data_IF_318212409512
#
_entry.id   IF_318212409512
#
_cell.length_a   1.000
_cell.length_b   1.000
_cell.length_c   1.000
_cell.angle_alpha   90.00
_cell.angle_beta   90.00
_cell.angle_gamma   90.00
#
_symmetry.space_group_name_H-M   'P 1'
#
loop_
_entity.id
_entity.type
_entity.pdbx_description
1 polymer ?
#
# COMPACT_ATOMS: atom_id res chain seq x y z
N UNK A 1 -4.52 -13.53 -12.54
CA UNK A 1 -5.62 -12.64 -11.82
C UNK A 1 -5.91 -12.07 -13.66
N UNK A 2 -5.79 -10.97 -13.88
CA UNK A 2 -6.40 -10.00 -14.86
C UNK A 2 -6.23 -11.12 -16.16
N UNK A 3 -4.92 -12.41 -16.61
CA UNK A 3 -5.41 -13.15 -17.76
C UNK A 3 -6.40 -14.23 -17.60
N UNK A 4 -6.74 -14.47 -16.33
CA UNK A 4 -7.37 -15.77 -16.06
C UNK A 4 -8.29 -15.85 -15.66
N UNK A 5 -8.88 -14.59 -14.89
CA UNK A 5 -9.98 -13.88 -14.37
C UNK A 5 -10.92 -13.77 -15.07
N UNK A 6 -10.35 -12.41 -15.53
CA UNK A 6 -10.70 -11.46 -15.63
C UNK A 6 -10.34 -10.54 -17.43
N UNK A 7 -10.65 -11.75 -18.23
CA UNK A 7 -10.52 -11.62 -19.69
C UNK A 7 -9.37 -10.63 -20.56
N UNK A 8 -8.21 -10.23 -19.32
CA UNK A 8 -7.19 -9.18 -19.97
C UNK A 8 -6.51 -9.61 -20.52
N UNK A 9 -5.47 -9.14 -20.91
CA UNK A 9 -4.30 -9.49 -21.29
C UNK A 9 -2.78 -9.40 -20.76
N UNK A 10 -1.69 -9.72 -21.30
CA UNK A 10 -0.35 -9.24 -20.26
C UNK A 10 -0.35 -8.11 -20.08
N UNK A 11 -0.78 -7.48 -21.69
CA UNK A 11 -0.44 -5.67 -21.81
C UNK A 11 -1.29 -4.82 -20.86
N UNK A 12 -2.80 -5.28 -20.47
CA UNK A 12 -3.74 -4.76 -19.39
C UNK A 12 -2.27 -4.87 -17.91
N UNK A 13 -2.14 -6.19 -17.97
CA UNK A 13 -1.55 -6.18 -16.51
C UNK A 13 0.13 -5.06 -16.37
N UNK A 14 0.66 -5.02 -17.44
CA UNK A 14 1.87 -4.58 -17.87
C UNK A 14 1.48 -2.58 -17.79
N UNK A 15 0.56 -2.03 -18.04
CA UNK A 15 -0.06 -1.01 -18.07
C UNK A 15 -0.43 -0.71 -17.21
N UNK A 16 -1.13 -1.11 -15.71
CA UNK A 16 -1.39 -1.41 -14.49
C UNK A 16 -0.43 -0.89 -13.54
N UNK A 17 0.61 -1.82 -13.68
CA UNK A 17 2.18 -1.65 -12.75
C UNK A 17 2.34 -0.53 -13.07
N UNK A 18 3.04 -0.24 -14.69
CA UNK A 18 3.57 1.31 -14.97
C UNK A 18 2.61 2.19 -14.27
N UNK A 19 1.51 2.29 -14.39
CA UNK A 19 0.23 3.40 -13.93
C UNK A 19 0.70 3.78 -12.40
N UNK A 20 0.90 2.25 -11.84
CA UNK A 20 0.71 2.50 -10.38
C UNK A 20 1.81 2.63 -9.68
N UNK A 21 3.40 1.84 -10.14
CA UNK A 21 4.44 2.05 -10.00
C UNK A 21 4.55 4.08 -10.34
N UNK A 22 4.10 4.61 -11.17
CA UNK A 22 4.84 6.13 -11.74
C UNK A 22 3.99 6.80 -11.00
N UNK A 23 3.07 6.25 -10.34
CA UNK A 23 1.88 7.57 -8.96
C UNK A 23 2.72 7.69 -8.06
N UNK A 24 3.09 6.01 -7.43
CA UNK A 24 3.93 6.00 -6.08
C UNK A 24 5.41 6.83 -6.45
N UNK A 25 5.76 6.46 -7.14
CA UNK A 25 7.15 7.60 -7.75
C UNK A 25 6.93 9.21 -7.33
N UNK A 26 5.95 9.83 -8.11
CA UNK A 26 5.31 10.31 -7.99
C UNK A 26 4.71 10.97 -6.56
N UNK A 27 3.92 10.18 -6.05
CA UNK A 27 3.67 10.81 -4.73
C UNK A 27 4.62 10.60 -3.75
N UNK A 28 5.95 9.47 -3.68
CA UNK A 28 7.05 9.57 -2.64
C UNK A 28 8.10 10.66 -2.87
N UNK A 29 8.37 10.99 -3.91
CA UNK A 29 9.43 12.37 -4.33
C UNK A 29 8.41 13.84 -4.09
N UNK A 30 6.82 14.19 -3.76
CA UNK A 30 5.97 14.65 -3.59
C UNK A 30 5.66 15.23 -2.17
N UNK A 31 5.86 14.36 -0.94
CA UNK A 31 5.24 14.11 -0.04
C UNK A 31 5.72 14.83 1.26
N UNK A 32 7.71 15.33 1.17
CA UNK A 32 7.69 16.46 1.57
C UNK A 32 7.05 17.29 1.96
N UNK A 33 6.70 17.83 0.70
CA UNK A 33 5.66 19.02 0.55
C UNK A 33 4.21 19.03 2.10
N UNK A 34 3.83 17.53 2.31
CA UNK A 34 2.65 17.27 2.82
C UNK A 34 3.37 17.19 4.10
N UNK A 35 4.31 16.45 4.65
CA UNK A 35 5.19 16.41 5.94
C UNK A 35 5.00 17.75 6.29
N UNK A 36 5.87 18.70 5.90
CA UNK A 36 5.90 20.00 5.86
C UNK A 36 4.85 20.72 6.34
N UNK A 37 3.65 20.47 5.73
CA UNK A 37 2.89 21.33 6.21
C UNK A 37 1.81 20.95 6.85
N UNK A 38 1.63 19.02 7.26
CA UNK A 38 0.40 18.70 7.85
C UNK A 38 1.26 17.84 8.96
N UNK A 39 2.77 17.57 8.17
CA UNK A 39 3.42 16.57 9.67
C UNK A 39 3.36 15.31 9.75
N UNK A 40 3.96 14.31 10.00
CA UNK A 40 4.59 13.27 9.47
C UNK A 40 2.72 12.37 9.46
N UNK A 41 2.09 12.97 11.05
CA UNK A 41 1.38 12.00 11.77
C UNK A 41 0.08 12.11 10.80
N UNK A 42 -0.50 13.08 10.30
CA UNK A 42 -1.41 13.31 9.11
C UNK A 42 -1.39 12.92 7.79
N UNK A 43 0.12 12.73 7.24
CA UNK A 43 0.48 12.41 6.22
C UNK A 43 0.54 10.62 6.14
N UNK A 44 0.66 10.16 7.36
CA UNK A 44 0.51 8.01 7.22
C UNK A 44 -0.67 8.20 7.58
N UNK A 45 -1.40 8.85 7.88
CA UNK A 45 -2.86 8.94 8.18
C UNK A 45 -4.12 8.76 6.76
N UNK A 46 -3.53 9.69 6.16
CA UNK A 46 -4.15 10.32 5.04
C UNK A 46 -3.31 9.21 4.24
N UNK A 47 -2.54 8.87 3.72
CA UNK A 47 -1.67 7.95 2.78
C UNK A 47 -2.39 6.27 3.14
N UNK A 48 -2.75 6.15 4.50
CA UNK A 48 -3.29 4.79 4.88
C UNK A 48 -4.68 4.91 4.70
N UNK A 49 -5.01 5.75 4.72
CA UNK A 49 -6.78 5.66 4.69
C UNK A 49 -6.67 5.82 2.87
N UNK A 50 -5.90 6.37 2.43
CA UNK A 50 -6.19 5.78 0.73
C UNK A 50 -5.91 4.52 0.17
N UNK A 51 -5.10 4.46 0.83
CA UNK A 51 -4.36 2.64 0.11
C UNK A 51 -5.82 1.80 0.76
N UNK A 52 -6.06 2.12 2.22
CA UNK A 52 -7.30 1.18 2.92
C UNK A 52 -8.64 1.68 2.13
N UNK A 53 -9.15 2.50 1.59
CA UNK A 53 -10.26 3.42 0.30
C UNK A 53 -10.40 2.47 -1.01
N UNK A 54 -9.19 2.33 -1.91
CA UNK A 54 -8.54 1.90 -2.89
C UNK A 54 -8.45 0.11 -3.08
N UNK A 55 -8.24 -0.35 -1.67
CA UNK A 55 -7.94 -1.70 -1.16
C UNK A 55 -9.46 -2.27 -0.91
N UNK A 56 -10.63 -1.42 -0.29
CA UNK A 56 -11.78 -1.95 -0.43
C UNK A 56 -12.94 -1.75 -1.43
N UNK A 57 -12.46 -0.53 -2.50
CA UNK A 57 -12.92 -0.26 -3.31
C UNK A 57 -12.87 -1.54 -4.70
N UNK A 58 -11.47 -1.62 -4.73
CA UNK A 58 -11.30 -3.19 -5.08
C UNK A 58 -12.18 -4.72 -4.86
N UNK A 59 -11.94 -4.91 -3.36
CA UNK A 59 -13.02 -5.70 -2.78
C UNK A 59 -14.56 -5.88 -3.06
N UNK A 60 -14.76 -4.34 -3.56
CA UNK A 60 -16.51 -4.09 -3.72
C UNK A 60 -16.93 -4.63 -5.23
N UNK A 61 -15.55 -3.83 -6.33
CA UNK A 61 -16.30 -4.34 -7.21
C UNK A 61 -15.72 -5.31 -7.68
N UNK A 62 -14.90 -6.44 -7.06
CA UNK A 62 -14.70 -7.84 -6.74
C UNK A 62 -16.05 -8.43 -6.51
N UNK A 63 -16.58 -8.29 -5.81
CA UNK A 63 -17.90 -8.89 -5.58
C UNK A 63 -19.47 -8.62 -6.32
N UNK A 64 -19.20 -7.59 -6.38
CA UNK A 64 -20.73 -7.18 -7.13
C UNK A 64 -20.33 -6.66 -8.63
N UNK A 65 -19.33 -6.70 -9.39
CA UNK A 65 -19.26 -6.78 -11.03
C UNK A 65 -18.97 -8.68 -11.39
N UNK A 66 -20.04 -8.95 -11.91
CA UNK A 66 -19.77 -10.04 -12.72
C UNK A 66 -18.54 -10.03 -13.89
N UNK A 67 -18.93 -8.82 -14.98
CA UNK A 67 -17.87 -8.85 -15.97
C UNK A 67 -16.39 -7.78 -15.68
N UNK A 68 -15.56 -8.25 -15.05
CA UNK A 68 -14.75 -6.99 -14.65
C UNK A 68 -14.07 -6.47 -15.67
N UNK A 69 -13.88 -5.64 -15.96
CA UNK A 69 -13.38 -4.64 -17.08
C UNK A 69 -11.57 -4.44 -16.45
N UNK A 70 -10.62 -5.05 -16.85
CA UNK A 70 -9.30 -4.44 -16.30
C UNK A 70 -8.83 -3.10 -16.05
N UNK A 71 -9.74 -2.14 -16.94
CA UNK A 71 -9.58 -0.90 -17.06
C UNK A 71 -9.46 -0.01 -15.12
N UNK A 72 -11.13 -0.84 -14.95
CA UNK A 72 -11.61 -0.31 -13.59
C UNK A 72 -10.46 -0.48 -12.41
N UNK A 73 -9.66 -1.91 -12.80
CA UNK A 73 -9.12 -2.49 -11.63
C UNK A 73 -7.47 -1.21 -11.92
N UNK A 74 -7.22 -0.43 -12.95
CA UNK A 74 -6.30 0.17 -13.19
C UNK A 74 -6.66 1.10 -12.36
N UNK A 75 -7.72 1.70 -12.38
CA UNK A 75 -7.80 3.18 -11.30
C UNK A 75 -7.98 2.96 -10.03
N UNK A 76 -8.46 1.46 -9.25
CA UNK A 76 -8.65 1.54 -7.85
C UNK A 76 -7.38 0.77 -7.56
N UNK A 77 -6.43 0.67 -8.40
CA UNK A 77 -5.00 0.61 -8.35
C UNK A 77 -4.06 1.48 -7.83
N UNK A 78 -4.44 2.61 -8.87
CA UNK A 78 -3.38 3.82 -8.60
C UNK A 78 -4.22 4.25 -7.35
N UNK A 79 -4.89 4.23 -6.79
CA UNK A 79 -4.95 4.82 -5.42
C UNK A 79 -4.63 3.93 -4.55
N UNK A 80 -4.87 2.63 -4.41
CA UNK A 80 -3.74 2.07 -3.52
C UNK A 80 -2.45 2.47 -3.72
N UNK A 81 -1.39 2.48 -4.88
CA UNK A 81 -0.23 3.02 -4.94
C UNK A 81 0.15 4.29 -4.72
N UNK A 82 -0.94 5.71 -5.29
CA UNK A 82 -0.76 6.58 -4.31
C UNK A 82 -1.04 6.38 -2.61
N UNK A 83 -1.68 5.90 -1.95
CA UNK A 83 -1.60 5.55 -0.28
C UNK A 83 -0.53 5.46 -0.19
N UNK A 84 0.28 4.24 -0.66
CA UNK A 84 1.65 3.56 -0.13
C UNK A 84 2.61 4.88 -0.94
N UNK A 85 2.84 5.66 -1.63
CA UNK A 85 3.89 6.62 -2.11
C UNK A 85 3.65 7.59 -1.15
N UNK A 86 2.25 8.31 -0.45
CA UNK A 86 2.16 9.25 0.75
C UNK A 86 2.63 9.02 1.74
N UNK A 87 2.39 7.70 2.22
CA UNK A 87 2.82 7.15 3.77
C UNK A 87 4.43 6.28 3.85
N UNK A 88 4.72 5.93 2.39
CA UNK A 88 5.72 4.92 2.83
C UNK A 88 7.29 5.97 3.32
N UNK A 89 7.52 6.63 2.73
CA UNK A 89 8.99 7.53 3.21
C UNK A 89 8.33 8.31 4.43
N UNK A 90 7.64 8.65 4.95
CA UNK A 90 7.57 9.40 6.36
C UNK A 90 7.41 7.85 7.18
N UNK A 91 6.64 6.89 6.84
CA UNK A 91 6.77 5.87 7.66
C UNK A 91 7.50 5.39 7.81
N UNK A 92 8.51 4.86 7.14
CA UNK A 92 9.92 4.20 7.43
C UNK A 92 10.97 5.25 7.94
N UNK A 93 11.04 6.79 7.79
CA UNK A 93 11.27 7.61 8.29
C UNK A 93 11.08 7.45 10.39
N UNK A 94 9.75 7.56 9.94
CA UNK A 94 9.79 7.32 11.88
C UNK A 94 10.10 5.98 12.51
N UNK A 95 10.14 5.11 11.77
CA UNK A 95 10.57 3.33 12.21
C UNK A 95 11.58 3.30 12.06
N UNK A 96 13.04 4.18 11.64
CA UNK A 96 13.97 4.11 11.76
C UNK A 96 14.38 5.38 13.00
N UNK A 97 13.40 6.34 12.97
CA UNK A 97 14.16 7.10 14.53
C UNK A 97 13.50 6.12 15.63
N UNK A 98 12.61 5.73 16.30
CA UNK A 98 12.28 5.05 16.81
C UNK A 98 13.04 3.79 17.02
N UNK A 99 14.13 3.47 16.33
CA UNK A 99 15.28 2.76 17.05
C UNK A 99 16.19 3.43 17.82
N UNK A 100 16.64 4.67 18.20
CA UNK A 100 17.42 5.20 18.79
C UNK A 100 18.10 5.31 18.31
N UNK A 101 19.27 5.23 18.91
CA UNK A 101 21.01 5.48 18.25
C UNK A 101 21.38 4.66 17.32
N UNK A 102 20.80 3.68 17.10
CA UNK A 102 21.41 3.02 16.01
C UNK A 102 20.40 2.40 14.62
N UNK A 103 20.53 3.52 13.85
CA UNK A 103 19.48 3.80 12.63
C UNK A 103 19.47 2.69 11.34
N UNK A 104 20.66 2.67 11.31
CA UNK A 104 20.95 1.31 10.65
C UNK A 104 20.53 -0.15 10.82
N UNK A 105 20.51 -0.36 12.29
CA UNK A 105 19.79 -1.72 12.92
C UNK A 105 18.12 -1.50 12.26
N UNK A 106 17.56 -0.22 12.76
CA UNK A 106 16.31 0.38 12.83
C UNK A 106 16.02 0.41 11.02
N UNK A 107 16.69 0.49 10.47
CA UNK A 107 16.60 0.43 8.35
C UNK A 107 16.80 -1.19 8.27
N UNK A 108 17.23 -1.76 8.61
CA UNK A 108 17.47 -3.30 8.24
C UNK A 108 16.25 -3.78 9.18
N UNK A 109 15.78 -3.79 10.19
CA UNK A 109 14.53 -4.55 10.75
C UNK A 109 13.34 -4.58 10.07
N UNK A 110 12.96 -3.06 9.49
CA UNK A 110 11.97 -1.99 8.51
C UNK A 110 11.84 -3.29 7.14
N UNK A 111 13.16 -3.31 6.80
CA UNK A 111 13.35 -4.17 5.72
C UNK A 111 13.09 -5.22 5.56
N UNK A 112 13.56 -6.18 5.99
CA UNK A 112 13.54 -7.21 6.64
C UNK A 112 11.87 -7.44 7.06
N UNK A 113 11.16 -6.75 7.94
CA UNK A 113 10.00 -6.77 7.85
C UNK A 113 8.81 -6.95 6.96
N UNK A 114 9.37 -5.84 6.08
CA UNK A 114 8.62 -5.19 4.63
C UNK A 114 8.72 -7.02 3.75
N UNK A 115 10.67 -7.05 3.62
CA UNK A 115 10.21 -8.28 3.16
C UNK A 115 9.90 -9.53 3.49
N UNK A 116 9.85 -10.20 4.65
CA UNK A 116 9.27 -11.18 5.78
C UNK A 116 7.98 -11.19 5.33
N UNK A 117 7.40 -10.13 5.36
CA UNK A 117 5.61 -9.90 5.65
C UNK A 117 5.40 -9.90 4.14
N UNK A 118 5.73 -9.54 2.94
CA UNK A 118 5.40 -9.59 2.19
C UNK A 118 5.83 -11.26 1.17
N UNK A 119 6.96 -12.24 1.52
CA UNK A 119 6.96 -12.88 1.16
C UNK A 119 5.91 -14.45 1.91
N UNK A 120 5.82 -14.09 3.17
CA UNK A 120 5.06 -14.89 4.01
C UNK A 120 3.36 -14.99 3.17
N UNK A 121 2.83 -13.76 2.87
CA UNK A 121 2.12 -12.97 2.11
C UNK A 121 1.64 -13.68 1.07
N UNK A 122 2.73 -13.64 0.25
CA UNK A 122 2.33 -14.11 -1.36
C UNK A 122 2.42 -15.44 -1.10
N UNK A 123 3.29 -16.50 -0.36
CA UNK A 123 3.21 -17.57 -0.04
C UNK A 123 1.87 -17.85 0.29
N UNK A 124 1.15 -17.59 1.06
CA UNK A 124 -0.16 -18.00 1.84
C UNK A 124 -1.13 -17.84 0.53
N UNK A 125 -1.12 -16.68 -0.59
CA UNK A 125 -1.98 -16.21 -1.54
C UNK A 125 -1.74 -16.86 -2.54
N UNK A 126 -0.34 -17.91 -3.29
CA UNK A 126 -0.36 -18.53 -4.17
C UNK A 126 -1.15 -19.57 -4.56
N UNK A 127 -1.61 -20.15 -3.48
CA UNK A 127 -2.71 -21.67 -4.20
C UNK A 127 -3.66 -20.71 -4.21
N UNK A 128 -4.44 -19.75 -4.29
CA UNK A 128 -5.15 -19.13 -4.03
C UNK A 128 -5.14 -18.41 -5.38
N UNK A 129 -4.59 -17.92 -6.37
CA UNK A 129 -4.29 -17.28 -7.40
C UNK A 129 -4.92 -17.33 -8.46
N UNK A 130 -5.91 -18.83 -8.75
CA UNK A 130 -6.18 -19.07 -9.75
C UNK A 130 -7.67 -19.25 -9.45
N UNK A 131 -8.05 -18.72 -7.99
CA UNK A 131 -9.90 -18.34 -7.63
C UNK A 131 -10.06 -17.08 -8.20
N UNK A 132 -9.19 -16.43 -8.87
CA UNK A 132 -9.50 -14.88 -9.88
C UNK A 132 -9.20 -13.83 -8.46
N UNK A 133 -9.85 -12.84 -8.39
CA UNK A 133 -9.56 -11.47 -8.30
C UNK A 133 -9.75 -11.23 -6.68
N UNK A 134 -10.86 -12.03 -6.26
CA UNK A 134 -11.54 -12.18 -4.82
C UNK A 134 -10.57 -12.24 -3.80
N UNK A 135 -9.85 -13.41 -3.92
CA UNK A 135 -8.80 -13.93 -2.84
C UNK A 135 -8.05 -12.48 -2.67
N UNK A 136 -6.98 -12.16 -3.58
CA UNK A 136 -6.48 -10.80 -3.55
C UNK A 136 -7.21 -9.68 -3.21
N UNK A 137 -8.26 -9.58 -3.49
CA UNK A 137 -9.12 -8.06 -3.30
C UNK A 137 -9.50 -8.17 -1.59
N UNK A 138 -9.52 -9.81 -1.05
CA UNK A 138 -10.22 -9.46 0.56
C UNK A 138 -8.84 -9.35 1.04
N UNK A 139 -7.28 -10.49 0.61
CA UNK A 139 -6.39 -10.15 1.31
C UNK A 139 -6.17 -8.33 1.53
N UNK A 140 -5.84 -7.97 0.47
CA UNK A 140 -5.66 -6.66 0.18
C UNK A 140 -6.44 -5.55 1.33
N UNK A 141 -7.28 -5.60 0.98
CA UNK A 141 -8.75 -4.82 1.71
C UNK A 141 -8.22 -5.37 3.31
N UNK A 142 -8.01 -6.76 3.95
CA UNK A 142 -8.28 -7.03 5.46
C UNK A 142 -6.60 -6.37 5.44
N UNK A 143 -5.58 -6.59 4.89
CA UNK A 143 -4.41 -5.73 5.51
C UNK A 143 -4.36 -4.37 5.49
N UNK A 144 -5.07 -3.65 4.66
CA UNK A 144 -4.58 -2.41 4.89
C UNK A 144 -5.48 -1.70 5.60
N UNK A 145 -6.92 -2.11 5.96
CA UNK A 145 -7.86 -2.13 6.81
C UNK A 145 -7.41 -2.40 8.32
N UNK A 146 -6.27 -3.60 8.64
CA UNK A 146 -5.39 -4.08 9.88
C UNK A 146 -4.53 -2.69 10.02
N UNK A 147 -3.78 -2.42 9.22
CA UNK A 147 -2.94 -1.42 8.85
C UNK A 147 -3.35 0.13 9.41
N UNK A 148 -4.29 0.67 9.21
CA UNK A 148 -4.90 1.49 9.28
C UNK A 148 -5.24 1.76 10.79
N UNK A 149 -6.17 0.51 11.09
CA UNK A 149 -6.31 0.46 12.94
C UNK A 149 -5.62 0.00 13.31
N UNK A 150 -4.35 -0.06 13.26
CA UNK A 150 -2.82 -0.35 14.24
C UNK A 150 -2.48 1.19 14.32
N UNK A 151 -2.42 2.27 13.72
CA UNK A 151 -1.90 3.44 13.51
C UNK A 151 -2.55 3.98 15.01
N UNK A 152 -4.35 3.19 15.27
CA UNK A 152 -4.55 4.45 16.37
C UNK A 152 -3.93 3.75 18.21
N UNK A 153 -3.20 2.73 17.77
CA UNK A 153 -2.48 1.66 18.77
C UNK A 153 -0.76 2.15 18.96
N UNK A 154 -0.24 3.20 17.64
CA UNK A 154 1.05 3.75 17.58
C UNK A 154 1.21 4.91 18.58
N UNK A 155 2.40 5.16 19.09
CA UNK A 155 2.44 6.23 20.15
C UNK A 155 2.40 7.67 19.00
N UNK A 156 2.51 8.83 19.55
CA UNK A 156 2.76 9.78 18.80
C UNK A 156 4.07 9.60 18.11
N UNK A 157 3.95 10.33 16.60
CA UNK A 157 4.88 10.38 15.86
C UNK A 157 6.13 11.51 16.44
N UNK A 158 7.26 11.67 16.08
CA UNK A 158 8.46 12.65 15.92
C UNK A 158 7.83 13.90 15.25
N UNK A 159 7.78 14.65 15.66
CA UNK A 159 7.70 15.95 14.55
C UNK A 159 9.14 16.80 14.57
N UNK A 160 9.29 16.49 12.98
CA UNK A 160 10.89 16.80 12.13
C UNK A 160 11.29 18.11 12.75
N UNK A 161 10.68 18.77 13.49
CA UNK A 161 10.71 20.22 14.48
C UNK A 161 11.77 19.59 15.94
N UNK A 162 11.38 18.75 16.20
CA UNK A 162 11.97 18.68 17.07
C UNK A 162 13.33 17.11 17.12
N UNK A 163 14.11 17.60 16.28
CA UNK A 163 15.33 16.96 15.56
C UNK A 163 16.02 17.98 15.42
#
# INVERSE_FOLDING_TARGET
VITIGMNGSLSDFVIMQVIGITLFIIASNTVHSLVDRFGPEWTIWFGSGLSATGSVAILIYALVTPNREPAMLWILFAFVNLGFGVRGPPGFYQAIIASGDNNARGAALVILLIFGTTSVGTALLAPFITLGLLPLATTAAAVSVSALVALFFLPPMIATKDL
#
